data_IF_502605256530
#
_entry.id   IF_502605256530
#
_cell.length_a   1.000
_cell.length_b   1.000
_cell.length_c   1.000
_cell.angle_alpha   90.00
_cell.angle_beta   90.00
_cell.angle_gamma   90.00
#
_symmetry.space_group_name_H-M   'P 1'
#
loop_
_entity.id
_entity.type
_entity.pdbx_description
1 polymer ?
#
# COMPACT_ATOMS: atom_id res chain seq x y z
N UNK A 1 -26.94 14.91 42.62
CA UNK A 1 -26.29 16.25 43.38
C UNK A 1 -25.66 15.95 43.94
N UNK A 2 -23.95 15.80 43.57
CA UNK A 2 -22.76 16.91 44.18
C UNK A 2 -21.48 16.57 43.37
N UNK A 3 -21.11 18.02 42.87
CA UNK A 3 -19.96 18.14 42.13
C UNK A 3 -18.72 18.44 42.92
N UNK A 4 -17.57 17.34 42.79
CA UNK A 4 -16.29 18.33 43.56
C UNK A 4 -15.44 18.05 42.58
N UNK A 5 -15.12 18.28 41.85
CA UNK A 5 -14.01 19.99 41.85
C UNK A 5 -12.55 19.30 41.31
N UNK A 6 -12.14 19.31 40.35
CA UNK A 6 -10.97 19.17 39.54
C UNK A 6 -9.82 19.44 40.14
N UNK A 7 -8.34 19.74 40.61
CA UNK A 7 -7.50 20.13 40.80
C UNK A 7 -6.12 20.01 39.84
N UNK A 8 -5.88 21.43 39.34
CA UNK A 8 -4.99 20.94 37.82
C UNK A 8 -3.61 21.61 38.80
N UNK A 9 -2.44 20.84 39.81
CA UNK A 9 -1.53 21.21 39.18
C UNK A 9 -0.36 22.36 38.50
N UNK A 10 -0.65 22.97 38.49
CA UNK A 10 0.75 23.92 37.72
C UNK A 10 1.80 23.68 38.41
N UNK A 11 2.45 23.04 37.40
CA UNK A 11 4.20 23.55 37.42
C UNK A 11 4.91 24.15 37.11
N UNK A 12 5.31 25.57 37.32
CA UNK A 12 5.58 26.22 36.87
C UNK A 12 7.71 25.95 37.04
N UNK A 13 7.29 25.68 35.35
CA UNK A 13 9.27 25.50 35.50
C UNK A 13 9.88 26.40 34.26
N UNK A 14 10.54 27.45 35.15
CA UNK A 14 11.46 28.19 34.47
C UNK A 14 12.06 28.38 32.79
N UNK A 15 11.68 29.52 31.96
CA UNK A 15 12.34 30.01 31.47
C UNK A 15 13.77 29.90 31.53
N UNK A 16 14.98 29.20 30.68
CA UNK A 16 16.50 29.68 30.50
C UNK A 16 16.35 30.85 29.56
N UNK A 17 16.48 32.05 29.08
CA UNK A 17 16.89 32.45 28.18
C UNK A 17 18.51 32.61 27.96
N UNK A 18 18.87 31.50 26.73
CA UNK A 18 19.85 31.26 26.41
C UNK A 18 20.68 33.14 25.45
N UNK A 19 21.01 33.55 25.25
CA UNK A 19 21.32 34.44 23.99
C UNK A 19 22.78 33.96 23.72
N UNK A 20 22.57 33.21 22.75
CA UNK A 20 23.71 33.08 21.91
C UNK A 20 23.84 33.48 20.84
N UNK A 21 24.68 35.09 20.98
CA UNK A 21 25.21 35.80 20.07
C UNK A 21 25.78 35.52 19.17
N UNK A 22 25.78 34.37 17.95
CA UNK A 22 26.20 33.90 16.99
C UNK A 22 26.74 35.09 15.99
N UNK A 23 28.13 35.81 15.78
CA UNK A 23 28.85 36.41 15.05
C UNK A 23 28.59 35.48 13.44
N UNK A 24 27.50 36.06 12.64
CA UNK A 24 27.28 35.70 11.52
C UNK A 24 28.29 36.41 10.60
N UNK A 25 29.74 35.71 10.34
CA UNK A 25 30.29 36.11 9.06
C UNK A 25 29.39 36.20 7.71
N UNK A 26 29.49 37.25 6.92
CA UNK A 26 29.11 37.93 5.20
C UNK A 26 29.54 36.34 4.94
N UNK A 27 28.53 35.68 3.93
CA UNK A 27 28.88 34.94 3.72
C UNK A 27 28.65 35.53 1.96
N UNK A 28 29.87 35.77 1.08
CA UNK A 28 29.99 36.25 0.13
C UNK A 28 29.34 35.83 -0.58
N UNK A 29 28.27 35.93 -1.39
CA UNK A 29 27.72 34.43 -2.30
C UNK A 29 28.56 35.06 -3.45
N UNK A 30 29.31 33.86 -3.77
CA UNK A 30 30.01 33.85 -5.15
C UNK A 30 28.96 33.75 -5.89
N UNK A 31 28.64 34.75 -7.05
CA UNK A 31 27.65 34.27 -8.45
C UNK A 31 29.03 33.74 -9.09
N UNK A 32 28.28 32.41 -9.15
CA UNK A 32 28.46 31.66 -10.03
C UNK A 32 28.39 32.32 -11.35
N UNK A 33 29.04 32.46 -12.63
CA UNK A 33 28.96 32.68 -13.67
C UNK A 33 29.04 31.62 -14.12
N UNK A 34 27.88 31.24 -14.13
CA UNK A 34 27.85 29.37 -14.88
C UNK A 34 28.20 29.91 -16.51
N UNK A 35 28.92 29.33 -17.79
CA UNK A 35 28.85 29.42 -18.73
C UNK A 35 27.40 29.02 -19.26
N UNK A 36 26.38 29.77 -19.49
CA UNK A 36 25.67 29.33 -20.38
C UNK A 36 25.79 28.60 -21.91
N UNK A 37 25.80 27.45 -21.46
CA UNK A 37 25.73 26.76 -22.42
C UNK A 37 25.04 24.99 -22.37
N UNK A 38 23.81 25.91 -23.04
CA UNK A 38 22.50 24.37 -22.65
C UNK A 38 22.63 23.48 -23.65
N UNK A 39 23.93 22.79 -23.61
CA UNK A 39 23.93 21.22 -24.09
C UNK A 39 23.59 20.32 -22.98
N UNK A 40 22.61 19.51 -22.53
CA UNK A 40 22.80 18.54 -21.69
C UNK A 40 23.64 17.53 -22.37
N UNK A 41 24.88 17.28 -21.63
CA UNK A 41 25.90 16.22 -22.17
C UNK A 41 25.37 15.20 -21.67
N UNK A 42 25.55 14.01 -22.47
CA UNK A 42 24.82 12.22 -22.78
C UNK A 42 25.52 12.08 -21.36
N UNK A 43 24.67 11.86 -20.49
CA UNK A 43 25.41 11.17 -18.89
C UNK A 43 26.12 9.67 -19.34
N UNK A 44 27.44 9.62 -18.80
CA UNK A 44 28.02 8.19 -19.38
C UNK A 44 27.70 7.20 -18.52
N UNK A 45 27.14 6.20 -19.04
CA UNK A 45 26.53 5.11 -17.90
C UNK A 45 27.99 4.51 -17.39
N UNK A 46 28.43 4.43 -17.93
CA UNK A 46 30.19 3.97 -17.22
C UNK A 46 30.77 4.90 -15.89
N UNK A 47 30.72 6.13 -15.83
CA UNK A 47 31.48 7.08 -15.42
C UNK A 47 31.30 6.68 -13.40
N UNK A 48 32.30 6.32 -12.90
CA UNK A 48 31.86 6.30 -11.34
C UNK A 48 31.31 7.15 -10.60
N UNK A 49 31.56 8.27 -11.01
CA UNK A 49 31.13 9.60 -9.71
C UNK A 49 29.56 10.38 -9.97
N UNK A 50 28.83 8.99 -10.90
CA UNK A 50 27.77 8.98 -11.57
C UNK A 50 26.89 8.69 -10.55
N UNK A 51 25.98 9.45 -9.67
CA UNK A 51 25.21 8.55 -8.66
C UNK A 51 24.06 8.13 -8.80
N UNK A 52 23.68 7.20 -9.40
CA UNK A 52 22.61 6.27 -10.09
C UNK A 52 21.92 5.70 -8.60
N UNK A 53 20.95 6.30 -8.54
CA UNK A 53 20.04 5.32 -7.88
C UNK A 53 20.28 3.83 -7.32
N UNK A 54 21.27 2.92 -6.63
CA UNK A 54 21.36 1.42 -6.63
C UNK A 54 20.76 1.02 -6.77
N UNK A 55 20.08 0.49 -8.07
CA UNK A 55 19.30 -1.03 -8.32
C UNK A 55 19.77 -2.03 -7.30
N UNK A 56 19.70 -1.66 -6.16
CA UNK A 56 19.50 -3.30 -5.38
C UNK A 56 18.57 -4.30 -5.90
N UNK A 57 18.42 -5.10 -6.85
CA UNK A 57 17.48 -5.72 -7.20
C UNK A 57 16.49 -6.84 -5.81
N UNK A 58 16.80 -6.04 -4.84
CA UNK A 58 15.72 -6.29 -3.50
C UNK A 58 15.67 -5.74 -2.91
N UNK A 59 15.00 -4.44 -2.88
CA UNK A 59 14.30 -3.49 -2.14
C UNK A 59 12.95 -4.38 -1.36
N UNK A 60 13.18 -4.67 -0.14
CA UNK A 60 12.20 -5.51 0.50
C UNK A 60 10.77 -5.03 0.65
N UNK A 61 10.82 -4.30 -0.02
CA UNK A 61 9.53 -2.66 0.18
C UNK A 61 9.69 -2.42 -1.07
N UNK A 62 8.96 -3.67 -2.41
CA UNK A 62 8.87 -2.84 -3.50
C UNK A 62 7.41 -4.28 -3.88
N UNK A 63 7.20 -3.50 -5.31
CA UNK A 63 5.90 -4.33 -5.80
C UNK A 63 6.40 -5.81 -6.57
N UNK A 64 7.80 -5.61 -7.19
CA UNK A 64 8.34 -7.05 -7.30
C UNK A 64 8.54 -7.88 -6.03
N UNK A 65 9.07 -7.01 -5.46
CA UNK A 65 9.52 -8.38 -4.23
C UNK A 65 7.84 -9.26 -3.56
N UNK A 66 6.73 -8.30 -3.44
CA UNK A 66 5.59 -9.00 -3.40
C UNK A 66 4.66 -9.52 -4.36
N UNK A 67 4.95 -9.32 -5.33
CA UNK A 67 4.66 -10.55 -6.69
C UNK A 67 5.36 -11.71 -6.90
N UNK A 68 6.94 -11.43 -6.65
CA UNK A 68 7.87 -12.66 -6.41
C UNK A 68 6.80 -13.68 -5.28
N UNK A 69 6.59 -12.89 -3.66
CA UNK A 69 6.18 -13.76 -2.77
C UNK A 69 4.72 -14.19 -3.32
N UNK A 70 3.86 -13.52 -3.93
CA UNK A 70 2.94 -14.51 -4.67
C UNK A 70 2.88 -15.58 -5.65
N UNK A 71 4.24 -15.45 -6.20
CA UNK A 71 4.51 -16.52 -7.36
C UNK A 71 5.48 -17.72 -6.30
N UNK A 72 5.73 -17.28 -5.59
CA UNK A 72 6.58 -18.39 -4.36
C UNK A 72 5.53 -19.29 -3.36
N UNK A 73 4.11 -18.47 -3.23
CA UNK A 73 3.41 -18.71 -2.60
C UNK A 73 2.69 -20.06 -3.54
N UNK A 74 2.27 -19.71 -4.73
CA UNK A 74 1.89 -20.54 -5.92
C UNK A 74 2.55 -21.62 -6.34
N UNK A 75 3.71 -21.87 -6.10
CA UNK A 75 5.00 -22.67 -6.30
C UNK A 75 4.52 -23.87 -5.20
N UNK A 76 4.34 -23.33 -3.94
CA UNK A 76 4.20 -23.50 -3.05
C UNK A 76 2.44 -24.47 -2.66
N UNK A 77 1.99 -23.90 -3.34
CA UNK A 77 0.69 -24.36 -3.27
C UNK A 77 0.34 -25.51 -4.52
N UNK A 78 1.18 -25.53 -5.62
CA UNK A 78 1.58 -26.58 -6.49
C UNK A 78 2.14 -27.78 -5.57
N UNK A 79 2.94 -27.33 -5.39
CA UNK A 79 3.56 -28.95 -4.26
C UNK A 79 2.80 -29.09 -3.46
N UNK A 80 1.74 -28.95 -2.88
CA UNK A 80 1.05 -28.84 -1.78
C UNK A 80 1.28 -28.73 -0.20
N UNK A 81 2.36 -27.46 -0.30
CA UNK A 81 2.95 -26.74 0.63
C UNK A 81 2.46 -25.78 1.62
N UNK A 82 0.95 -26.00 1.54
CA UNK A 82 0.03 -25.29 2.22
C UNK A 82 0.40 -24.53 3.32
N UNK A 83 1.01 -24.57 4.46
CA UNK A 83 1.92 -23.60 5.14
C UNK A 83 2.76 -22.47 4.74
N UNK A 84 3.04 -23.27 3.81
CA UNK A 84 4.49 -22.15 3.28
C UNK A 84 3.64 -21.37 2.54
N UNK A 85 2.59 -21.56 1.35
CA UNK A 85 1.96 -20.83 0.68
C UNK A 85 1.18 -19.46 1.70
N UNK A 86 0.78 -20.25 2.94
CA UNK A 86 0.06 -19.63 3.58
C UNK A 86 0.91 -17.86 4.47
N UNK A 87 1.61 -18.74 4.29
CA UNK A 87 3.51 -17.47 5.33
C UNK A 87 3.94 -16.62 4.06
N UNK A 88 3.68 -17.58 2.82
CA UNK A 88 4.21 -16.11 1.83
C UNK A 88 2.72 -15.33 1.17
N UNK A 89 1.73 -15.45 1.54
CA UNK A 89 0.79 -14.44 1.32
C UNK A 89 0.72 -13.63 2.11
N UNK A 90 0.86 -14.52 3.67
CA UNK A 90 0.46 -12.93 4.65
C UNK A 90 2.11 -12.09 4.46
N UNK A 91 2.91 -12.38 4.01
CA UNK A 91 3.88 -11.47 3.90
C UNK A 91 4.00 -10.69 2.58
N UNK A 92 3.23 -10.70 1.55
CA UNK A 92 3.04 -10.40 0.70
C UNK A 92 2.02 -9.46 0.82
N UNK A 93 0.90 -10.08 1.27
CA UNK A 93 -0.13 -8.81 2.04
C UNK A 93 0.43 -7.54 2.69
N UNK A 94 1.23 -8.30 3.44
CA UNK A 94 2.15 -7.19 4.17
C UNK A 94 2.56 -6.11 3.47
N UNK A 95 3.55 -6.35 2.64
CA UNK A 95 4.33 -5.54 1.60
C UNK A 95 3.81 -4.86 0.98
N UNK A 96 2.02 -5.61 0.34
CA UNK A 96 1.21 -4.66 -0.47
C UNK A 96 0.66 -3.50 0.53
N UNK A 97 0.08 -3.97 1.86
CA UNK A 97 -0.54 -2.91 2.54
C UNK A 97 0.17 -1.59 2.76
N UNK A 98 1.52 -2.06 2.93
CA UNK A 98 2.75 -0.72 3.51
C UNK A 98 2.76 -0.13 2.15
N UNK A 99 3.40 -0.33 1.10
CA UNK A 99 3.45 0.29 0.00
C UNK A 99 1.91 0.70 -0.34
N UNK A 100 0.60 0.24 -0.55
CA UNK A 100 -0.01 1.37 -0.38
C UNK A 100 -0.59 2.33 0.36
N UNK A 101 -0.34 2.35 1.45
CA UNK A 101 -0.23 3.16 2.72
C UNK A 101 0.77 4.30 2.37
N UNK A 102 1.90 4.26 1.92
CA UNK A 102 3.29 5.35 1.80
C UNK A 102 3.20 5.99 0.42
N UNK A 103 2.39 5.02 -0.38
CA UNK A 103 2.08 5.87 -2.00
C UNK A 103 0.63 6.60 -1.69
N UNK A 104 -0.22 6.61 -0.97
CA UNK A 104 -1.36 7.21 -0.31
C UNK A 104 -0.11 8.54 0.71
N UNK A 105 0.50 8.40 1.14
CA UNK A 105 0.88 9.29 1.80
C UNK A 105 2.43 10.49 1.45
N UNK A 106 2.43 9.94 0.11
CA UNK A 106 3.36 10.54 -0.98
C UNK A 106 2.54 11.79 -1.92
N UNK A 107 1.34 10.57 -2.10
CA UNK A 107 0.18 11.19 -2.81
C UNK A 107 -0.79 12.60 -2.24
N UNK A 108 -0.55 13.06 -1.03
CA UNK A 108 -1.14 13.85 0.07
C UNK A 108 0.01 14.86 0.01
N UNK A 109 1.13 14.27 0.00
CA UNK A 109 2.05 15.48 0.38
C UNK A 109 2.58 16.14 -1.29
N UNK A 110 2.22 15.46 -2.27
CA UNK A 110 2.23 16.43 -3.44
C UNK A 110 0.70 16.89 -4.02
N UNK A 111 -0.35 16.80 -2.99
CA UNK A 111 -1.67 17.10 -3.32
C UNK A 111 -1.56 18.50 -3.36
N UNK A 112 -1.66 19.28 -4.57
CA UNK A 112 -2.14 20.96 -4.29
C UNK A 112 -0.45 21.36 -5.29
N UNK A 113 0.26 20.72 -4.73
CA UNK A 113 1.79 21.08 -5.23
C UNK A 113 2.27 20.69 -7.22
N UNK A 114 2.26 18.68 -7.06
CA UNK A 114 2.41 18.82 -8.13
C UNK A 114 1.87 17.47 -8.68
N UNK A 115 0.50 17.98 -9.13
CA UNK A 115 -0.33 17.12 -9.39
C UNK A 115 0.03 15.66 -10.29
N UNK A 116 0.68 16.10 -10.88
CA UNK A 116 1.07 14.40 -12.26
C UNK A 116 1.90 13.96 -11.04
N UNK A 117 2.35 14.16 -10.12
CA UNK A 117 3.30 13.18 -9.27
C UNK A 117 2.48 12.85 -8.42
N UNK A 118 1.14 13.80 -7.65
CA UNK A 118 0.30 13.30 -7.21
C UNK A 118 -0.46 11.62 -6.96
N UNK A 119 -1.04 11.99 -8.87
CA UNK A 119 -1.74 10.92 -9.53
C UNK A 119 -1.00 10.02 -9.58
N UNK A 120 0.55 10.11 -9.93
CA UNK A 120 1.10 8.74 -10.06
C UNK A 120 1.26 8.03 -8.50
N UNK A 121 1.37 8.47 -7.58
CA UNK A 121 1.42 7.96 -6.52
C UNK A 121 -0.41 7.84 -6.09
N UNK A 122 -1.04 8.25 -6.75
CA UNK A 122 -2.32 8.06 -6.07
C UNK A 122 -2.69 6.40 -7.19
N UNK A 123 -2.07 6.39 -8.23
CA UNK A 123 -2.19 4.83 -8.82
C UNK A 123 -1.71 3.44 -8.48
N UNK A 124 -0.15 4.31 -8.00
CA UNK A 124 0.65 3.07 -7.15
C UNK A 124 -0.42 2.33 -5.94
N UNK A 125 -0.57 3.54 -5.05
CA UNK A 125 -1.22 2.88 -4.06
C UNK A 125 -2.71 2.23 -4.44
N UNK A 126 -3.53 2.21 -5.24
CA UNK A 126 -4.58 1.75 -6.05
C UNK A 126 -4.57 0.24 -5.77
N UNK A 127 -2.50 0.63 -7.41
CA UNK A 127 -1.93 -0.83 -7.73
C UNK A 127 -1.64 -1.69 -6.61
N UNK A 128 -1.13 -1.12 -5.43
CA UNK A 128 -0.53 -2.04 -4.36
C UNK A 128 -1.79 -2.44 -3.66
N UNK A 129 -2.73 -1.78 -3.47
CA UNK A 129 -4.09 -2.14 -2.40
C UNK A 129 -4.97 -2.82 -3.52
N UNK A 130 -4.89 -3.09 -4.78
CA UNK A 130 -5.78 -4.82 -5.88
C UNK A 130 -4.50 -5.88 -5.42
N UNK A 131 -3.34 -5.60 -5.60
CA UNK A 131 -2.21 -6.49 -5.36
C UNK A 131 -2.53 -7.52 -3.95
N UNK A 132 -2.80 -6.39 -2.63
CA UNK A 132 -3.03 -7.08 -1.27
C UNK A 132 -4.40 -7.77 -1.70
N UNK A 133 -5.40 -6.98 -2.02
CA UNK A 133 -6.63 -7.97 -1.74
C UNK A 133 -6.85 -9.17 -2.78
N UNK A 134 -6.09 -9.38 -3.90
CA UNK A 134 -5.89 -10.85 -4.27
C UNK A 134 -4.68 -11.31 -3.60
N UNK A 135 -3.91 -11.14 -3.18
CA UNK A 135 -2.92 -12.11 -1.69
C UNK A 135 -3.71 -12.33 -0.85
N UNK A 136 -4.63 -11.45 -0.69
CA UNK A 136 -5.63 -11.80 0.95
C UNK A 136 -7.09 -12.75 0.45
N UNK A 137 -7.49 -12.64 -1.24
CA UNK A 137 -8.07 -13.82 -1.68
C UNK A 137 -7.46 -15.16 -2.16
N UNK A 138 -6.23 -15.57 -2.15
CA UNK A 138 -5.41 -16.25 -2.49
C UNK A 138 -5.35 -17.33 -0.98
N UNK A 139 -5.11 -16.31 -0.01
CA UNK A 139 -4.85 -16.51 1.68
C UNK A 139 -6.12 -17.13 1.74
N UNK A 140 -7.33 -16.74 1.60
CA UNK A 140 -8.43 -17.90 2.10
C UNK A 140 -8.78 -18.83 1.31
N UNK A 141 -8.57 -18.96 -0.23
CA UNK A 141 -8.52 -20.04 -0.67
C UNK A 141 -7.37 -21.20 0.01
N UNK A 142 -5.94 -20.65 0.65
CA UNK A 142 -5.41 -21.97 1.03
C UNK A 142 -6.05 -22.35 2.50
N UNK A 143 -6.70 -21.74 3.01
CA UNK A 143 -7.19 -21.97 4.28
C UNK A 143 -7.95 -23.12 3.74
N UNK A 144 -9.39 -22.42 3.29
CA UNK A 144 -10.29 -23.43 2.88
C UNK A 144 -9.60 -24.81 2.32
N UNK A 145 -8.49 -24.68 1.66
CA UNK A 145 -8.04 -26.23 1.16
C UNK A 145 -7.31 -26.79 2.61
N UNK A 146 -7.10 -26.10 3.45
CA UNK A 146 -6.77 -26.71 4.57
C UNK A 146 -8.34 -27.21 5.65
N UNK A 147 -8.77 -27.15 5.32
CA UNK A 147 -10.19 -26.99 5.73
C UNK A 147 -10.54 -26.10 7.10
N UNK A 148 -9.91 -24.94 7.38
CA UNK A 148 -9.85 -23.81 7.86
C UNK A 148 -10.64 -22.39 7.71
N UNK A 149 -11.99 -22.89 7.34
CA UNK A 149 -12.68 -21.72 6.89
C UNK A 149 -13.14 -21.07 7.87
N UNK A 150 -13.20 -20.85 8.83
CA UNK A 150 -12.90 -19.86 10.19
C UNK A 150 -11.76 -19.19 10.40
N UNK A 151 -10.80 -19.16 9.05
CA UNK A 151 -9.40 -18.20 8.90
C UNK A 151 -9.60 -17.73 7.83
N UNK A 152 -10.43 -18.37 6.75
CA UNK A 152 -10.79 -17.89 5.59
C UNK A 152 -12.28 -16.46 5.05
N UNK A 153 -13.01 -17.06 6.56
CA UNK A 153 -14.13 -15.93 6.02
C UNK A 153 -13.91 -14.47 6.27
N UNK A 154 -13.40 -14.33 7.69
CA UNK A 154 -12.68 -12.96 7.96
C UNK A 154 -11.95 -12.45 6.41
N UNK A 155 -10.88 -12.89 5.74
CA UNK A 155 -10.32 -12.75 4.62
C UNK A 155 -11.05 -12.15 3.44
N UNK A 156 -12.22 -13.38 3.15
CA UNK A 156 -13.19 -13.20 2.33
C UNK A 156 -14.12 -11.58 2.34
N UNK A 157 -14.21 -11.79 3.48
CA UNK A 157 -15.27 -10.21 4.08
C UNK A 157 -14.34 -9.21 3.74
N UNK A 158 -12.81 -8.79 4.02
CA UNK A 158 -11.84 -7.67 3.67
C UNK A 158 -12.07 -7.29 2.49
N UNK A 159 -11.87 -8.68 1.72
CA UNK A 159 -11.95 -8.29 0.14
C UNK A 159 -13.21 -7.35 -0.38
N UNK A 160 -14.41 -7.76 0.07
CA UNK A 160 -15.91 -7.09 -0.04
C UNK A 160 -15.35 -6.36 0.00
N UNK A 161 -15.72 -5.58 1.50
CA UNK A 161 -15.16 -4.08 2.01
C UNK A 161 -14.19 -3.79 1.17
N UNK A 162 -13.02 -3.87 0.39
CA UNK A 162 -12.01 -3.39 -0.43
C UNK A 162 -12.25 -3.39 -1.97
N UNK A 163 -13.03 -4.38 -2.11
CA UNK A 163 -13.64 -4.10 -3.88
C UNK A 163 -14.61 -3.75 -3.97
N UNK A 164 -15.56 -3.72 -3.16
CA UNK A 164 -16.99 -4.07 -3.23
C UNK A 164 -17.79 -4.91 -4.17
N UNK A 165 -18.70 -5.62 -3.66
CA UNK A 165 -19.12 -6.51 -4.14
C UNK A 165 -19.44 -6.74 -5.89
N UNK A 166 -19.46 -6.13 -6.40
CA UNK A 166 -19.88 -5.65 -7.94
C UNK A 166 -18.49 -5.64 -8.89
N UNK A 167 -17.24 -5.58 -8.06
CA UNK A 167 -16.16 -5.83 -9.19
C UNK A 167 -15.49 -7.43 -8.30
N UNK A 168 -15.02 -7.59 -9.72
CA UNK A 168 -14.80 -9.19 -10.23
C UNK A 168 -14.33 -10.02 -8.94
N UNK A 169 -13.37 -9.59 -8.40
CA UNK A 169 -12.49 -10.02 -7.01
C UNK A 169 -14.06 -10.42 -5.89
N UNK A 170 -14.53 -8.88 -5.74
CA UNK A 170 -15.55 -8.67 -5.11
C UNK A 170 -16.50 -9.98 -5.14
N UNK A 171 -17.22 -10.04 -6.17
CA UNK A 171 -18.08 -11.28 -6.57
C UNK A 171 -16.99 -12.53 -6.42
N UNK A 172 -16.14 -12.86 -6.59
CA UNK A 172 -15.44 -14.21 -5.91
C UNK A 172 -15.32 -14.51 -4.75
N UNK A 173 -14.91 -13.19 -3.90
CA UNK A 173 -15.10 -13.14 -2.67
C UNK A 173 -16.73 -13.70 -1.92
N UNK A 174 -16.86 -13.13 -2.29
CA UNK A 174 -18.55 -13.46 -2.15
C UNK A 174 -19.06 -14.82 -2.31
N UNK A 175 -19.10 -15.18 -3.68
CA UNK A 175 -19.35 -16.75 -4.43
C UNK A 175 -18.50 -17.75 -2.87
N UNK A 176 -17.06 -17.63 -2.86
CA UNK A 176 -16.85 -18.28 -1.93
C UNK A 176 -17.08 -18.68 -0.66
N UNK A 177 -17.74 -16.98 0.00
CA UNK A 177 -18.83 -17.13 0.89
C UNK A 177 -19.83 -17.79 0.87
N UNK A 178 -20.39 -17.94 -0.10
CA UNK A 178 -21.69 -18.71 -0.13
C UNK A 178 -21.58 -20.03 -0.14
N UNK A 179 -20.27 -20.53 -1.08
CA UNK A 179 -20.06 -21.96 -0.94
C UNK A 179 -19.58 -22.45 0.42
N UNK A 180 -19.08 -21.36 1.25
CA UNK A 180 -19.23 -21.75 2.55
C UNK A 180 -19.89 -22.06 3.82
N UNK A 181 -21.50 -21.71 3.01
CA UNK A 181 -22.87 -21.32 3.89
C UNK A 181 -22.85 -20.09 4.73
N UNK A 182 -21.89 -19.51 4.74
CA UNK A 182 -21.71 -18.20 5.37
C UNK A 182 -22.59 -17.41 5.11
N UNK A 183 -22.73 -17.03 4.04
CA UNK A 183 -24.52 -16.65 3.84
C UNK A 183 -25.37 -17.43 2.58
N UNK A 184 -26.39 -17.22 2.71
CA UNK A 184 -27.70 -17.72 2.09
C UNK A 184 -28.63 -17.64 0.49
N UNK A 185 -27.58 -16.45 0.30
CA UNK A 185 -28.49 -15.49 -0.58
C UNK A 185 -27.32 -15.28 -2.14
N UNK A 186 -27.24 -15.79 -3.21
CA UNK A 186 -26.15 -15.63 -3.91
C UNK A 186 -26.10 -14.33 -4.52
N UNK A 187 -24.80 -14.09 -5.10
CA UNK A 187 -24.70 -12.22 -5.72
C UNK A 187 -23.65 -12.53 -6.67
N UNK A 188 -23.99 -12.08 -7.88
CA UNK A 188 -25.76 -11.35 -8.15
C UNK A 188 -26.68 -12.01 -8.05
N UNK A 189 -27.51 -12.11 -8.07
CA UNK A 189 -29.00 -12.84 -8.21
C UNK A 189 -29.05 -13.14 -9.42
N UNK A 190 -29.32 -14.39 -9.45
CA UNK A 190 -29.16 -15.11 -11.30
C UNK A 190 -30.59 -14.85 -11.85
N UNK A 191 -31.03 -13.71 -12.67
CA UNK A 191 -32.14 -13.68 -12.99
C UNK A 191 -32.28 -12.06 -13.21
N UNK A 192 -31.52 -10.99 -13.21
CA UNK A 192 -31.53 -9.79 -13.12
C UNK A 192 -30.78 -9.20 -14.04
N UNK A 193 -30.30 -9.62 -15.31
CA UNK A 193 -30.12 -8.86 -16.26
C UNK A 193 -30.58 -10.28 -18.00
N UNK A 194 -31.79 -9.04 -18.35
CA UNK A 194 -31.96 -9.09 -19.84
C UNK A 194 -33.46 -8.49 -19.63
N UNK A 195 -33.47 -7.27 -19.43
CA UNK A 195 -34.44 -6.22 -20.25
C UNK A 195 -34.05 -4.32 -19.79
N UNK A 196 -33.26 -4.33 -20.53
CA UNK A 196 -32.95 -2.62 -21.12
C UNK A 196 -32.87 -2.33 -22.90
N UNK A 197 -34.23 -2.78 -23.29
CA UNK A 197 -34.58 -1.53 -24.25
C UNK A 197 -33.93 -1.98 -25.47
N UNK A 198 -34.82 -2.31 -26.69
CA UNK A 198 -35.03 -2.03 -27.67
C UNK A 198 -35.92 -1.16 -27.46
N UNK A 199 -35.54 0.06 -28.25
CA UNK A 199 -36.25 1.35 -29.31
C UNK A 199 -35.31 2.14 -29.67
#
# INVERSE_FOLDING_TARGET
MNLAAAVPWMRFSSLSLIAALCLLAPVNAQVINLPSNNQAQPIDPNNPNNLRPVAQNSTLLSIESGDRLMSEAQAAVDSQKYDVAAKKLQEARQVFNQLSNFYQDLNSSFSGIDIRVSDSQRKKALDSAQKRDEATYRLALVHRAQNQSELAVPLLIQIIKSQNPTRELGKKAYQQLFELGFVDTPYPRQGGSSSSSQK
#
